data_IF_521743941446
#
_entry.id   IF_521743941446
#
_cell.length_a   1.000
_cell.length_b   1.000
_cell.length_c   1.000
_cell.angle_alpha   90.00
_cell.angle_beta   90.00
_cell.angle_gamma   90.00
#
_symmetry.space_group_name_H-M   'P 1'
#
loop_
_entity.id
_entity.type
_entity.pdbx_description
1 polymer ?
#
# COMPACT_ATOMS: atom_id res chain seq x y z
N UNK A 1 -7.22 40.12 -78.42
CA UNK A 1 -6.01 38.91 -77.83
C UNK A 1 -5.87 39.63 -76.75
N UNK A 2 -6.72 38.89 -75.52
CA UNK A 2 -5.94 38.72 -74.38
C UNK A 2 -7.27 37.64 -72.99
N UNK A 3 -6.76 36.77 -73.10
CA UNK A 3 -7.94 35.71 -72.18
C UNK A 3 -7.70 36.27 -71.29
N UNK A 4 -9.31 36.25 -70.12
CA UNK A 4 -9.40 36.22 -69.01
C UNK A 4 -9.57 34.84 -68.28
N UNK A 5 -8.84 34.33 -67.57
CA UNK A 5 -9.45 33.02 -66.88
C UNK A 5 -10.50 33.23 -65.71
N UNK A 6 -11.20 32.98 -66.02
CA UNK A 6 -12.44 32.89 -64.39
C UNK A 6 -11.61 31.75 -63.52
N UNK A 7 -11.61 32.20 -62.35
CA UNK A 7 -11.60 31.44 -60.84
C UNK A 7 -12.03 31.46 -60.48
N UNK A 8 -12.54 30.15 -60.50
CA UNK A 8 -14.31 29.65 -59.67
C UNK A 8 -13.71 29.93 -58.41
N UNK A 9 -14.27 30.30 -57.19
CA UNK A 9 -14.21 30.36 -56.01
C UNK A 9 -14.79 28.63 -55.39
N UNK A 10 -13.84 27.87 -54.70
CA UNK A 10 -14.65 26.82 -53.64
C UNK A 10 -15.62 26.97 -52.44
N UNK A 11 -17.17 26.06 -53.64
CA UNK A 11 -17.84 26.10 -52.18
C UNK A 11 -17.69 25.80 -50.64
N UNK A 12 -17.28 25.98 -49.98
CA UNK A 12 -17.29 25.94 -48.40
C UNK A 12 -18.74 25.68 -47.89
N UNK A 13 -18.52 24.25 -47.73
CA UNK A 13 -20.08 23.69 -46.89
C UNK A 13 -19.85 23.57 -45.41
N UNK A 14 -20.94 24.82 -45.29
CA UNK A 14 -21.02 24.64 -43.74
C UNK A 14 -21.14 23.51 -42.85
N UNK A 15 -20.58 23.49 -41.47
CA UNK A 15 -19.96 22.78 -40.72
C UNK A 15 -21.54 23.23 -39.86
N UNK A 16 -22.34 22.51 -39.41
CA UNK A 16 -23.79 23.20 -38.51
C UNK A 16 -22.59 23.32 -37.21
N UNK A 17 -23.14 24.71 -36.59
CA UNK A 17 -22.76 25.18 -35.74
C UNK A 17 -23.16 24.43 -34.36
N UNK A 18 -21.69 24.02 -33.44
CA UNK A 18 -21.64 23.30 -32.55
C UNK A 18 -21.13 24.14 -31.40
N UNK A 19 -22.30 24.87 -31.01
CA UNK A 19 -22.07 26.09 -29.94
C UNK A 19 -22.61 25.94 -28.79
N UNK A 20 -23.06 24.62 -28.63
CA UNK A 20 -23.79 23.80 -27.13
C UNK A 20 -22.16 22.78 -26.28
N UNK A 21 -21.12 22.33 -27.52
CA UNK A 21 -20.00 21.62 -26.70
C UNK A 21 -19.00 22.32 -25.98
N UNK A 22 -18.70 23.50 -26.50
CA UNK A 22 -17.65 24.17 -26.32
C UNK A 22 -17.90 24.85 -24.77
N UNK A 23 -18.79 25.10 -24.46
CA UNK A 23 -19.11 25.86 -23.05
C UNK A 23 -18.99 24.77 -22.10
N UNK A 24 -19.27 23.24 -22.31
CA UNK A 24 -19.35 22.14 -21.39
C UNK A 24 -18.00 21.68 -21.48
N UNK A 25 -17.22 21.75 -22.33
CA UNK A 25 -15.40 21.48 -22.23
C UNK A 25 -15.03 22.38 -21.64
N UNK A 26 -14.44 23.80 -22.22
CA UNK A 26 -14.61 24.93 -21.28
C UNK A 26 -14.61 25.01 -19.93
N UNK A 27 -15.87 24.75 -19.27
CA UNK A 27 -16.38 24.59 -18.11
C UNK A 27 -15.57 23.58 -17.31
N UNK A 28 -15.50 22.21 -18.00
CA UNK A 28 -15.21 21.29 -17.67
C UNK A 28 -13.04 21.44 -17.49
N UNK A 29 -12.63 21.90 -18.04
CA UNK A 29 -11.30 22.34 -18.54
C UNK A 29 -11.19 23.35 -17.44
N UNK A 30 -11.98 24.54 -17.28
CA UNK A 30 -11.53 25.24 -16.16
C UNK A 30 -11.81 24.48 -14.35
N UNK A 31 -12.33 24.04 -14.57
CA UNK A 31 -13.32 22.70 -13.10
C UNK A 31 -11.52 22.04 -12.92
N UNK A 32 -10.80 21.72 -14.03
CA UNK A 32 -9.50 20.41 -13.72
C UNK A 32 -8.48 21.50 -13.28
N UNK A 33 -8.33 22.99 -13.54
CA UNK A 33 -7.49 23.76 -13.32
C UNK A 33 -7.51 24.23 -12.03
N UNK A 34 -8.60 24.70 -11.14
CA UNK A 34 -9.39 24.49 -10.04
C UNK A 34 -9.10 23.53 -8.52
N UNK A 35 -8.54 22.37 -8.97
CA UNK A 35 -8.76 21.15 -8.38
C UNK A 35 -7.11 20.54 -7.80
N UNK A 36 -7.01 20.06 -6.56
CA UNK A 36 -5.90 19.44 -6.41
C UNK A 36 -5.71 18.31 -5.48
N UNK A 37 -4.82 17.65 -4.75
CA UNK A 37 -5.33 16.77 -4.00
C UNK A 37 -4.69 17.18 -2.65
N UNK A 38 -5.60 16.40 -1.79
CA UNK A 38 -4.84 16.45 -0.62
C UNK A 38 -5.09 15.76 0.41
N UNK A 39 -4.72 15.72 1.30
CA UNK A 39 -4.86 14.80 2.70
C UNK A 39 -5.78 15.17 3.33
N UNK A 40 -6.98 14.92 3.62
CA UNK A 40 -7.77 15.39 4.77
C UNK A 40 -7.85 14.45 6.30
N UNK A 41 -7.16 13.60 6.25
CA UNK A 41 -7.30 12.84 7.17
C UNK A 41 -5.91 11.80 7.44
N UNK A 42 -5.41 11.51 8.48
CA UNK A 42 -4.17 10.74 9.05
C UNK A 42 -3.97 10.46 10.11
N UNK A 43 -3.44 8.99 10.90
CA UNK A 43 -3.51 8.55 11.88
C UNK A 43 -2.81 7.63 12.17
N UNK A 44 -2.02 7.06 13.44
CA UNK A 44 -1.96 5.83 13.76
C UNK A 44 -2.83 5.40 14.50
N UNK A 45 -3.11 3.75 14.20
CA UNK A 45 -4.21 3.12 15.09
C UNK A 45 -3.49 2.10 15.29
N UNK A 46 -3.60 1.77 16.74
CA UNK A 46 -3.17 0.51 17.69
C UNK A 46 -4.29 -0.64 17.65
N UNK A 47 -4.72 -1.87 17.01
CA UNK A 47 -5.94 -2.21 17.32
C UNK A 47 -5.68 -3.26 18.92
N UNK A 48 -6.47 -3.42 19.23
CA UNK A 48 -7.16 -4.07 20.48
C UNK A 48 -6.88 -6.14 19.84
N UNK A 49 -6.54 -6.68 20.80
CA UNK A 49 -7.23 -8.14 20.83
C UNK A 49 -7.97 -8.52 20.06
N UNK A 50 -8.25 -8.99 18.72
CA UNK A 50 -9.47 -9.63 18.20
C UNK A 50 -10.29 -8.05 17.86
N UNK A 51 -9.88 -7.18 17.78
CA UNK A 51 -11.06 -5.80 17.22
C UNK A 51 -11.46 -6.12 16.22
N UNK A 52 -12.49 -5.72 16.13
CA UNK A 52 -12.73 -5.80 14.93
C UNK A 52 -13.81 -4.33 14.82
N UNK A 53 -13.19 -3.29 13.79
CA UNK A 53 -14.33 -2.47 12.92
C UNK A 53 -14.05 -2.36 11.45
N UNK A 54 -15.64 -1.80 11.08
CA UNK A 54 -15.90 -1.86 9.91
C UNK A 54 -16.95 -0.49 9.31
N UNK A 55 -16.22 -0.09 8.52
CA UNK A 55 -16.85 1.13 7.59
C UNK A 55 -17.92 0.85 6.35
N UNK A 56 -19.14 0.99 6.05
CA UNK A 56 -19.39 0.61 5.00
C UNK A 56 -19.07 1.87 4.07
N UNK A 57 -18.94 2.91 4.41
CA UNK A 57 -18.21 3.78 2.99
C UNK A 57 -17.15 4.39 3.60
N UNK A 58 -16.14 4.71 2.75
CA UNK A 58 -14.81 5.18 3.67
C UNK A 58 -14.50 6.71 1.70
N UNK A 59 -15.29 7.79 1.57
CA UNK A 59 -15.12 8.50 0.28
C UNK A 59 -13.40 9.25 0.45
N UNK A 60 -12.73 8.16 0.08
CA UNK A 60 -11.24 8.77 0.07
C UNK A 60 -10.15 7.75 -0.76
N UNK A 61 -9.59 7.97 -1.66
CA UNK A 61 -7.92 6.99 -1.52
C UNK A 61 -7.48 6.84 -0.18
N UNK A 62 -7.28 5.49 -0.03
CA UNK A 62 -7.07 5.31 1.43
C UNK A 62 -5.65 4.69 1.51
N UNK A 63 -4.50 5.20 1.87
CA UNK A 63 -3.82 3.99 2.01
C UNK A 63 -3.16 3.45 3.94
N UNK A 64 -2.96 2.09 4.32
CA UNK A 64 -3.13 1.61 5.14
C UNK A 64 -1.64 0.63 5.38
N UNK A 65 -0.62 1.04 5.98
CA UNK A 65 0.43 0.00 6.59
C UNK A 65 0.41 -0.48 7.46
N UNK A 66 1.69 -1.71 7.80
CA UNK A 66 1.14 -2.35 8.91
C UNK A 66 2.74 -1.59 9.12
N UNK A 67 3.13 -1.39 10.73
CA UNK A 67 3.91 -1.05 11.95
C UNK A 67 4.31 -2.67 12.20
N UNK A 68 3.64 -3.01 12.87
CA UNK A 68 3.86 -4.15 13.60
C UNK A 68 2.83 -5.48 13.73
N UNK A 69 2.44 -6.33 14.27
CA UNK A 69 1.18 -6.88 14.21
C UNK A 69 1.02 -7.88 13.01
N UNK A 70 -0.46 -8.11 13.38
CA UNK A 70 -0.99 -9.21 11.96
C UNK A 70 -2.32 -8.76 11.75
N UNK A 71 -3.30 -8.85 10.74
CA UNK A 71 -4.64 -8.43 10.79
C UNK A 71 -5.12 -9.05 9.16
N UNK A 72 -6.61 -8.85 9.05
CA UNK A 72 -6.94 -9.39 8.03
C UNK A 72 -7.88 -7.83 7.37
N UNK A 73 -7.91 -7.61 6.30
CA UNK A 73 -8.20 -6.57 5.51
C UNK A 73 -9.19 -6.86 4.51
N UNK A 74 -10.77 -6.48 4.94
CA UNK A 74 -11.38 -7.12 3.89
C UNK A 74 -12.25 -5.98 3.21
N UNK A 75 -12.67 -5.76 2.09
CA UNK A 75 -12.94 -5.05 0.84
C UNK A 75 -13.04 -5.53 -0.14
N UNK A 76 -14.42 -5.15 -1.18
CA UNK A 76 -15.17 -5.29 -2.73
C UNK A 76 -15.12 -6.69 -2.79
N UNK A 77 -15.31 -7.29 -1.60
CA UNK A 77 -15.48 -8.82 -1.65
C UNK A 77 -14.11 -10.01 -1.47
N UNK A 78 -13.09 -8.97 -1.16
CA UNK A 78 -12.00 -9.90 -1.07
C UNK A 78 -11.23 -9.68 0.12
N UNK A 79 -10.56 -10.89 0.61
CA UNK A 79 -9.66 -10.77 2.48
C UNK A 79 -8.05 -10.29 1.57
N UNK A 80 -7.74 -9.55 2.10
CA UNK A 80 -5.87 -9.46 2.47
C UNK A 80 -5.20 -9.47 4.05
N UNK A 81 -4.50 -10.64 3.95
CA UNK A 81 -3.78 -10.57 5.11
C UNK A 81 -2.49 -9.79 4.98
N UNK A 82 -2.53 -9.14 5.97
CA UNK A 82 -1.16 -8.21 6.57
C UNK A 82 -0.74 -8.23 7.63
N UNK A 83 1.07 -7.80 7.24
CA UNK A 83 1.37 -7.98 8.14
C UNK A 83 2.65 -7.13 8.27
N UNK A 84 3.76 -6.62 9.22
CA UNK A 84 4.92 -5.86 9.19
C UNK A 84 5.40 -6.00 7.48
N UNK A 85 5.64 -4.55 7.04
CA UNK A 85 6.05 -4.32 5.40
C UNK A 85 5.06 -4.27 4.44
N UNK A 86 3.31 -4.90 5.10
CA UNK A 86 2.37 -4.43 3.78
C UNK A 86 1.71 -3.23 3.97
N UNK A 87 1.64 -2.53 2.57
CA UNK A 87 0.84 -1.32 2.12
C UNK A 87 0.02 -1.55 1.55
N UNK A 88 -1.39 -1.28 1.95
CA UNK A 88 -2.95 -1.64 1.13
C UNK A 88 -3.27 -0.54 0.81
N UNK A 89 -3.28 -0.05 -0.59
CA UNK A 89 -4.58 0.88 -1.28
C UNK A 89 -5.37 0.63 -1.31
N UNK A 90 -6.43 0.98 -0.67
CA UNK A 90 -8.10 1.60 -1.03
C UNK A 90 -8.49 2.30 -1.93
N UNK A 91 -9.64 1.91 -2.89
CA UNK A 91 -9.64 2.79 -3.81
C UNK A 91 -11.03 4.10 -3.76
N UNK A 92 -11.60 5.03 -4.22
CA UNK A 92 -12.29 5.93 -3.71
C UNK A 92 -13.66 5.17 -3.53
N UNK A 93 -14.16 5.64 -2.54
CA UNK A 93 -15.46 5.00 -2.04
C UNK A 93 -15.28 3.39 -1.97
N UNK A 94 -14.71 3.05 -0.88
CA UNK A 94 -14.78 1.82 -0.58
C UNK A 94 -15.54 1.47 0.84
N UNK A 95 -15.90 -0.10 0.48
CA UNK A 95 -16.33 -0.37 2.04
C UNK A 95 -14.71 -1.10 2.70
N UNK A 96 -14.70 -1.03 3.84
CA UNK A 96 -13.61 -1.50 4.74
C UNK A 96 -14.07 -2.26 5.89
N UNK A 97 -13.20 -3.66 6.38
CA UNK A 97 -13.65 -4.36 7.68
C UNK A 97 -11.72 -4.78 8.20
N UNK A 98 -11.60 -4.41 9.01
CA UNK A 98 -10.11 -4.62 10.30
C UNK A 98 -10.79 -5.62 10.95
N UNK A 99 -10.32 -6.72 10.72
CA UNK A 99 -10.41 -7.74 11.70
C UNK A 99 -8.62 -8.09 12.28
N UNK A 100 -8.12 -7.70 13.53
CA UNK A 100 -7.18 -7.79 14.41
C UNK A 100 -6.69 -8.93 14.55
N UNK A 101 -6.06 -9.43 14.65
CA UNK A 101 -5.30 -10.75 15.59
C UNK A 101 -5.03 -10.73 16.52
N UNK A 102 -5.89 -12.16 17.16
CA UNK A 102 -5.96 -12.29 18.46
C UNK A 102 -4.81 -11.88 19.70
N UNK A 103 -3.55 -12.84 18.50
CA UNK A 103 -2.04 -12.75 19.94
C UNK A 103 -1.09 -11.88 19.30
N UNK A 104 -1.29 -11.37 17.98
CA UNK A 104 -0.21 -10.41 17.84
C UNK A 104 -0.98 -9.30 16.97
N UNK A 105 -2.29 -8.17 17.58
CA UNK A 105 -2.66 -7.53 16.49
C UNK A 105 -1.96 -6.09 16.04
N UNK A 106 -2.25 -6.19 15.08
CA UNK A 106 -1.94 -5.03 14.22
C UNK A 106 -1.70 -3.23 14.50
N UNK A 107 -0.79 -3.15 14.41
CA UNK A 107 -0.77 -1.15 14.56
C UNK A 107 -0.64 -0.86 13.27
N UNK A 108 -1.17 0.13 12.68
CA UNK A 108 -1.19 0.40 11.37
C UNK A 108 -1.19 1.87 11.24
N UNK A 109 -0.45 2.36 10.27
CA UNK A 109 -0.74 3.94 9.53
C UNK A 109 -1.60 3.71 8.95
N UNK A 110 -2.13 4.98 9.10
CA UNK A 110 -3.30 5.03 7.68
C UNK A 110 -3.32 7.01 7.27
N UNK A 111 -3.98 7.10 5.87
CA UNK A 111 -3.98 7.93 5.37
C UNK A 111 -5.26 8.35 4.34
N UNK A 112 -5.76 9.54 4.30
CA UNK A 112 -7.28 9.55 3.43
C UNK A 112 -6.98 10.72 2.35
N UNK A 113 -6.78 10.27 1.53
CA UNK A 113 -6.72 11.54 0.43
C UNK A 113 -8.12 11.77 -0.73
N UNK A 114 -8.30 13.16 -0.84
CA UNK A 114 -9.14 13.47 -1.93
C UNK A 114 -8.30 13.79 -3.28
N UNK A 115 -8.78 12.76 -4.39
CA UNK A 115 -7.78 13.12 -5.38
C UNK A 115 -7.83 14.62 -6.21
N UNK A 116 -8.96 14.95 -5.81
CA UNK A 116 -9.49 16.16 -6.99
C UNK A 116 -10.50 16.89 -5.70
N UNK A 117 -9.71 18.15 -4.78
CA UNK A 117 -10.13 18.57 -4.27
C UNK A 117 -10.51 20.36 -4.82
N UNK A 118 -11.38 20.81 -4.85
CA UNK A 118 -11.91 22.00 -5.26
C UNK A 118 -10.77 23.01 -4.64
N UNK A 119 -10.19 24.15 -5.29
CA UNK A 119 -8.78 24.82 -4.38
C UNK A 119 -9.77 26.09 -4.16
N UNK A 120 -11.20 26.36 -4.38
CA UNK A 120 -11.56 27.74 -3.97
C UNK A 120 -12.70 26.84 -2.44
N UNK A 121 -12.97 25.87 -2.54
CA UNK A 121 -13.32 25.64 -1.29
C UNK A 121 -12.44 24.97 0.01
N UNK A 122 -12.64 25.62 0.82
CA UNK A 122 -12.30 25.06 2.20
C UNK A 122 -12.45 23.60 2.64
N UNK A 123 -10.98 23.26 2.94
CA UNK A 123 -10.56 21.89 3.09
C UNK A 123 -11.14 21.45 4.50
N UNK A 124 -12.02 20.47 4.54
CA UNK A 124 -12.36 19.99 5.85
C UNK A 124 -11.38 18.51 6.32
N UNK A 125 -10.87 18.79 7.40
CA UNK A 125 -9.83 17.35 7.51
C UNK A 125 -10.48 16.60 8.09
N UNK A 126 -11.39 15.70 7.62
CA UNK A 126 -12.06 14.09 8.08
C UNK A 126 -12.55 13.98 6.49
N UNK A 127 -12.83 12.12 6.73
CA UNK A 127 -13.55 12.01 5.74
C UNK A 127 -14.70 10.95 6.11
N UNK A 128 -15.61 10.81 4.85
CA UNK A 128 -17.02 10.37 5.40
C UNK A 128 -16.82 8.77 5.29
N UNK A 129 -17.41 8.41 6.37
CA UNK A 129 -17.25 6.97 6.87
C UNK A 129 -18.73 6.51 6.61
N UNK A 130 -19.72 6.77 6.48
CA UNK A 130 -21.35 6.53 6.45
C UNK A 130 -22.07 7.19 5.23
N UNK A 131 -23.39 5.96 4.93
CA UNK A 131 -23.90 6.47 3.54
C UNK A 131 -24.53 8.08 3.78
N UNK A 132 -24.74 8.48 5.35
CA UNK A 132 -25.55 9.68 5.86
C UNK A 132 -24.22 10.80 5.55
N UNK A 133 -23.07 10.56 5.39
CA UNK A 133 -22.48 11.64 5.89
C UNK A 133 -22.56 12.96 4.89
N UNK A 134 -22.39 14.07 5.34
CA UNK A 134 -22.70 14.97 4.33
C UNK A 134 -21.54 15.09 3.46
N UNK A 135 -20.53 14.60 3.82
CA UNK A 135 -18.97 15.16 2.63
C UNK A 135 -19.43 13.75 1.29
N UNK A 136 -20.26 12.80 2.01
CA UNK A 136 -20.36 11.73 1.05
C UNK A 136 -20.51 12.16 -0.36
N UNK A 137 -21.22 13.30 -0.54
CA UNK A 137 -21.51 13.55 -2.65
C UNK A 137 -21.38 15.43 -2.54
N UNK A 138 -19.79 15.60 -1.66
CA UNK A 138 -20.05 16.74 -1.50
C UNK A 138 -19.42 17.34 -2.93
N UNK A 139 -19.56 18.53 -3.71
CA UNK A 139 -19.13 18.56 -5.29
C UNK A 139 -17.97 18.83 -5.26
N UNK A 140 -17.02 19.58 -4.17
CA UNK A 140 -15.84 19.68 -4.45
C UNK A 140 -15.28 18.86 -4.12
N UNK A 141 -15.48 17.35 -3.65
CA UNK A 141 -14.55 16.00 -3.05
C UNK A 141 -14.91 15.13 -4.16
N UNK A 142 -14.00 15.08 -5.39
CA UNK A 142 -13.98 13.93 -6.13
C UNK A 142 -13.42 13.16 -6.41
N UNK A 143 -13.69 12.14 -6.74
CA UNK A 143 -12.53 10.50 -7.05
C UNK A 143 -11.33 10.90 -8.08
N UNK A 144 -10.36 9.86 -8.30
CA UNK A 144 -9.68 9.65 -9.30
C UNK A 144 -10.02 10.03 -11.24
N UNK A 145 -9.68 9.82 -12.01
CA UNK A 145 -10.11 10.07 -13.15
C UNK A 145 -10.60 8.47 -13.33
N UNK A 146 -9.34 7.92 -13.17
CA UNK A 146 -9.23 6.58 -13.68
C UNK A 146 -9.95 5.35 -12.65
N UNK A 147 -10.59 4.95 -12.81
CA UNK A 147 -10.81 3.92 -11.65
C UNK A 147 -10.20 3.06 -10.89
N UNK A 148 -9.71 3.43 -9.48
CA UNK A 148 -8.77 2.69 -9.27
C UNK A 148 -9.16 1.16 -8.53
N UNK A 149 -8.20 -0.06 -8.20
CA UNK A 149 -8.69 -1.24 -7.73
C UNK A 149 -7.89 -1.09 -6.66
N UNK A 150 -7.81 -2.23 -5.63
CA UNK A 150 -7.34 -2.48 -4.52
C UNK A 150 -5.84 -2.93 -4.67
N UNK A 151 -4.70 -2.49 -4.51
CA UNK A 151 -3.41 -3.11 -4.60
C UNK A 151 -2.78 -2.98 -3.17
N UNK A 152 -2.43 -4.49 -3.09
CA UNK A 152 -1.51 -4.73 -1.85
C UNK A 152 -0.40 -4.61 -2.27
N UNK A 153 0.37 -4.24 -1.85
CA UNK A 153 2.40 -4.01 -2.09
C UNK A 153 3.02 -4.21 -0.70
N UNK A 154 4.32 -4.57 -1.27
CA UNK A 154 5.58 -4.68 0.20
C UNK A 154 6.23 -3.26 0.38
N UNK A 155 6.18 -2.83 1.09
CA UNK A 155 6.89 -1.58 1.66
C UNK A 155 8.29 -1.85 1.32
N UNK A 156 9.08 -2.50 1.03
CA UNK A 156 10.20 -2.86 0.26
C UNK A 156 10.81 -2.36 -0.70
N UNK A 157 9.35 -2.13 -1.72
CA UNK A 157 9.51 -0.91 -2.98
C UNK A 157 10.24 0.14 -3.18
N UNK A 158 10.85 0.59 -3.88
CA UNK A 158 11.00 2.24 -3.58
C UNK A 158 9.60 3.42 -3.36
N UNK A 159 9.11 3.07 -4.33
CA UNK A 159 7.67 3.90 -3.92
C UNK A 159 6.88 3.48 -2.81
N UNK A 160 6.76 2.79 -2.22
CA UNK A 160 6.13 2.31 -1.09
C UNK A 160 6.93 2.59 -0.24
N UNK A 161 7.87 2.53 0.04
CA UNK A 161 8.62 3.00 0.85
C UNK A 161 8.73 4.93 0.70
N UNK A 162 8.54 5.51 -0.33
CA UNK A 162 8.28 6.76 -0.02
C UNK A 162 6.92 7.19 0.14
N UNK A 163 6.49 6.69 0.09
CA UNK A 163 4.73 6.14 0.53
C UNK A 163 4.92 6.64 1.71
N UNK A 164 5.00 5.82 2.66
CA UNK A 164 5.29 5.16 3.86
C UNK A 164 5.61 6.43 4.52
N UNK A 165 7.13 6.89 3.91
CA UNK A 165 7.53 8.21 4.64
C UNK A 165 6.63 9.32 4.57
N UNK A 166 6.27 9.53 3.36
CA UNK A 166 5.47 10.97 3.36
C UNK A 166 4.04 10.60 3.75
N UNK A 167 3.65 9.16 4.13
CA UNK A 167 2.29 9.13 4.99
C UNK A 167 2.48 9.71 6.21
N UNK A 168 3.87 8.49 6.93
CA UNK A 168 4.55 9.16 8.03
C UNK A 168 4.53 10.66 9.06
N UNK A 169 4.89 11.36 7.88
CA UNK A 169 5.46 12.52 8.19
C UNK A 169 4.04 13.50 7.86
N UNK A 170 2.87 13.01 7.16
CA UNK A 170 1.52 13.30 7.28
C UNK A 170 0.65 13.11 8.35
N UNK A 171 0.99 11.85 9.52
CA UNK A 171 0.70 11.41 10.40
C UNK A 171 1.14 12.99 11.84
N UNK A 172 2.25 12.50 11.65
CA UNK A 172 2.95 13.57 12.62
C UNK A 172 2.16 15.44 12.35
N UNK A 173 2.48 15.60 11.50
CA UNK A 173 1.99 16.93 11.20
C UNK A 173 0.34 16.83 11.16
N UNK A 174 -0.44 16.28 11.14
CA UNK A 174 -1.98 16.47 11.43
C UNK A 174 -2.05 16.31 13.24
N UNK A 175 -1.39 15.68 13.54
CA UNK A 175 -1.54 15.13 15.12
C UNK A 175 -0.46 16.59 16.13
N UNK A 176 0.22 17.23 15.38
CA UNK A 176 1.35 18.09 16.04
C UNK A 176 0.51 19.28 16.19
N UNK A 177 -0.38 19.96 14.78
CA UNK A 177 -0.95 21.10 15.09
C UNK A 177 -2.27 21.74 14.40
N UNK A 178 -2.29 22.46 14.31
CA UNK A 178 -3.74 23.18 13.23
C UNK A 178 -3.43 22.66 12.20
N UNK A 179 -4.45 22.37 11.16
CA UNK A 179 -4.64 22.07 10.19
C UNK A 179 -4.05 22.60 8.69
N UNK A 180 -2.68 22.90 8.23
CA UNK A 180 -2.44 23.63 7.45
C UNK A 180 -2.59 23.41 5.65
N UNK A 181 -3.62 23.79 5.05
CA UNK A 181 -3.94 23.18 3.62
C UNK A 181 -3.07 23.29 2.46
N UNK A 182 -1.88 24.07 2.81
CA UNK A 182 -1.30 23.99 2.12
C UNK A 182 0.05 22.85 1.85
N UNK A 183 0.56 22.71 3.25
CA UNK A 183 1.18 21.46 3.10
C UNK A 183 0.41 20.20 3.05
N UNK A 184 -1.04 20.01 3.74
CA UNK A 184 -1.47 18.94 3.16
C UNK A 184 -2.08 18.78 1.99
N UNK A 185 -2.08 19.29 0.85
CA UNK A 185 -2.31 19.56 -0.67
C UNK A 185 -0.64 19.37 -0.96
N UNK A 186 0.60 19.91 -0.79
CA UNK A 186 1.28 19.21 -1.46
C UNK A 186 1.69 17.94 -1.02
N UNK A 187 1.56 16.95 -0.01
CA UNK A 187 1.85 15.96 0.45
C UNK A 187 0.71 15.22 0.17
N UNK A 188 -0.59 15.63 -0.61
CA UNK A 188 -1.47 14.67 -1.27
C UNK A 188 -0.86 14.72 -2.51
N UNK A 189 -0.69 15.88 -3.47
CA UNK A 189 -0.01 15.47 -3.89
C UNK A 189 1.50 14.83 -4.61
N UNK A 190 2.20 14.96 -3.72
CA UNK A 190 3.45 13.93 -3.40
C UNK A 190 2.88 12.12 -3.64
N UNK A 191 1.76 12.17 -2.56
CA UNK A 191 1.49 10.45 -2.32
C UNK A 191 0.64 10.24 -3.33
N UNK A 192 0.06 11.12 -4.30
CA UNK A 192 -0.55 10.45 -5.55
C UNK A 192 0.35 10.30 -6.51
N UNK A 193 1.44 11.13 -6.61
CA UNK A 193 2.71 10.86 -7.30
C UNK A 193 3.32 9.41 -7.03
N UNK A 194 3.44 8.94 -6.08
CA UNK A 194 4.00 7.36 -5.72
C UNK A 194 3.37 6.81 -5.89
N UNK A 195 2.26 6.83 -5.96
CA UNK A 195 0.83 5.95 -6.02
C UNK A 195 0.86 5.67 -7.52
N UNK A 196 0.80 6.51 -8.31
CA UNK A 196 0.69 6.09 -9.99
C UNK A 196 2.29 5.36 -10.10
N UNK A 197 3.40 5.47 -9.52
CA UNK A 197 4.42 5.01 -9.82
C UNK A 197 3.94 3.13 -9.44
N UNK A 198 3.77 3.44 -8.23
CA UNK A 198 3.40 1.71 -7.94
C UNK A 198 2.48 1.25 -8.75
N UNK A 199 1.64 1.90 -9.77
CA UNK A 199 0.14 1.35 -10.40
C UNK A 199 1.28 0.97 -11.74
N UNK A 200 2.11 2.25 -12.19
CA UNK A 200 2.32 2.07 -13.64
C UNK A 200 3.70 0.98 -13.38
N UNK A 201 4.46 0.76 -12.48
CA UNK A 201 5.39 -0.46 -12.16
C UNK A 201 4.57 -1.90 -12.25
N UNK A 202 3.14 -1.82 -11.94
CA UNK A 202 2.19 -2.93 -11.88
C UNK A 202 2.01 -3.32 -13.43
N UNK A 203 1.63 -2.12 -14.11
CA UNK A 203 1.37 -2.65 -15.75
C UNK A 203 2.56 -2.66 -16.62
N UNK A 204 3.39 -2.66 -15.94
CA UNK A 204 4.51 -3.85 -17.01
C UNK A 204 5.31 -5.02 -16.11
N UNK A 205 4.01 -5.87 -15.83
CA UNK A 205 4.13 -6.76 -14.72
C UNK A 205 4.07 -6.86 -13.21
N UNK A 206 2.90 -6.82 -12.29
CA UNK A 206 2.86 -7.81 -11.63
C UNK A 206 1.78 -7.70 -11.21
N UNK A 207 0.85 -8.61 -11.33
CA UNK A 207 0.22 -9.17 -10.44
C UNK A 207 1.43 -9.87 -9.83
N UNK A 208 1.60 -10.45 -8.49
CA UNK A 208 2.89 -11.16 -7.94
C UNK A 208 2.16 -12.38 -8.94
N UNK A 209 3.16 -12.48 -9.21
CA UNK A 209 3.25 -14.18 -10.12
C UNK A 209 2.68 -14.98 -9.12
N UNK A 210 1.32 -15.88 -9.60
CA UNK A 210 0.59 -16.98 -9.03
C UNK A 210 1.93 -17.94 -8.24
N UNK A 211 2.90 -18.02 -9.12
CA UNK A 211 4.24 -18.25 -8.92
C UNK A 211 4.81 -18.13 -7.74
N UNK A 212 5.24 -16.81 -7.49
CA UNK A 212 5.61 -15.93 -6.36
C UNK A 212 5.04 -16.54 -4.73
N UNK A 213 3.65 -16.44 -5.07
CA UNK A 213 2.78 -16.96 -3.86
C UNK A 213 2.53 -18.09 -3.59
N UNK A 214 2.74 -19.07 -4.27
CA UNK A 214 2.96 -20.62 -4.15
C UNK A 214 4.09 -20.82 -3.49
N UNK A 215 5.31 -20.02 -4.62
CA UNK A 215 6.78 -20.19 -3.38
C UNK A 215 6.65 -19.70 -1.82
N UNK A 216 6.18 -18.50 -1.77
CA UNK A 216 5.95 -18.04 -0.62
C UNK A 216 5.36 -18.36 0.25
N UNK A 217 3.96 -18.97 -0.04
CA UNK A 217 3.38 -20.27 0.74
C UNK A 217 3.67 -21.51 1.16
N UNK A 218 4.99 -22.02 0.40
CA UNK A 218 5.46 -22.81 0.92
C UNK A 218 6.53 -23.25 1.59
N UNK A 219 7.08 -21.80 1.48
CA UNK A 219 8.30 -21.29 2.52
C UNK A 219 7.64 -21.23 4.16
N UNK A 220 6.41 -20.71 4.13
CA UNK A 220 5.78 -20.49 5.48
C UNK A 220 5.14 -21.55 5.88
N UNK A 221 4.96 -22.95 4.85
CA UNK A 221 4.62 -24.52 5.19
C UNK A 221 5.59 -25.20 5.98
N UNK A 222 7.02 -24.85 5.36
CA UNK A 222 7.81 -25.46 5.58
C UNK A 222 9.21 -24.95 6.42
N UNK A 223 8.64 -23.93 6.95
CA UNK A 223 9.74 -23.08 7.63
C UNK A 223 10.85 -23.26 8.56
N UNK A 224 10.65 -24.54 9.30
CA UNK A 224 11.46 -25.29 10.39
C UNK A 224 12.35 -26.50 9.44
N UNK A 225 11.43 -26.67 8.33
CA UNK A 225 11.91 -27.55 7.66
C UNK A 225 13.65 -27.24 6.55
N UNK A 226 13.92 -28.61 5.97
CA UNK A 226 15.00 -27.97 4.80
C UNK A 226 14.63 -27.39 3.75
N UNK A 227 14.67 -26.37 3.17
CA UNK A 227 14.88 -25.22 2.38
C UNK A 227 15.72 -25.22 1.17
N UNK A 228 15.61 -26.01 -0.13
CA UNK A 228 16.43 -25.79 -0.98
C UNK A 228 15.94 -24.71 -1.91
N UNK A 229 16.56 -24.15 -2.34
CA UNK A 229 15.91 -23.14 -3.91
C UNK A 229 15.31 -23.94 -5.07
N UNK A 230 15.40 -25.14 -5.50
CA UNK A 230 15.21 -25.78 -6.33
C UNK A 230 13.63 -26.45 -5.42
N UNK A 231 13.73 -26.93 -4.02
CA UNK A 231 12.26 -26.95 -4.12
C UNK A 231 11.49 -25.97 -3.63
N UNK A 232 11.44 -24.81 -3.42
CA UNK A 232 10.78 -23.28 -3.44
C UNK A 232 10.60 -23.26 -4.83
N UNK A 233 11.46 -23.76 -6.10
CA UNK A 233 11.06 -23.19 -7.27
C UNK A 233 10.23 -24.23 -7.61
N UNK A 234 10.34 -25.61 -7.60
CA UNK A 234 9.32 -26.59 -7.90
C UNK A 234 7.86 -26.21 -7.01
N UNK A 235 8.11 -25.84 -5.83
CA UNK A 235 6.40 -25.55 -5.38
C UNK A 235 5.78 -24.20 -6.49
N UNK A 236 6.70 -23.32 -7.05
CA UNK A 236 6.24 -22.50 -7.73
C UNK A 236 5.94 -23.00 -9.42
N UNK A 237 6.48 -24.06 -9.73
CA UNK A 237 6.19 -24.50 -11.21
C UNK A 237 7.04 -23.90 -11.88
N UNK A 238 8.41 -23.81 -11.17
CA UNK A 238 9.49 -22.73 -12.04
C UNK A 238 11.30 -23.10 -11.64
N UNK A 239 11.96 -22.85 -12.80
CA UNK A 239 13.02 -23.52 -12.71
C UNK A 239 13.71 -22.42 -11.11
N UNK A 240 14.93 -22.99 -10.56
CA UNK A 240 15.59 -21.79 -9.55
C UNK A 240 16.13 -20.60 -9.94
N UNK A 241 16.77 -20.46 -11.61
CA UNK A 241 17.52 -19.63 -11.82
C UNK A 241 15.72 -18.62 -11.66
N UNK A 242 14.51 -19.18 -12.32
CA UNK A 242 13.59 -18.17 -12.07
C UNK A 242 12.84 -17.57 -10.99
N UNK A 243 13.10 -18.86 -10.03
CA UNK A 243 12.73 -18.16 -8.51
C UNK A 243 13.49 -17.06 -8.16
N UNK A 244 15.02 -16.98 -8.29
CA UNK A 244 15.95 -15.61 -7.59
C UNK A 244 15.79 -14.77 -8.31
N UNK A 245 15.50 -14.83 -9.95
CA UNK A 245 15.06 -13.54 -10.66
C UNK A 245 13.62 -13.04 -9.72
N UNK A 246 12.92 -14.03 -10.18
CA UNK A 246 10.97 -13.53 -8.91
C UNK A 246 11.72 -12.70 -7.86
N UNK A 247 12.08 -13.56 -6.79
CA UNK A 247 12.43 -13.16 -5.72
C UNK A 247 13.37 -11.61 -5.62
N UNK A 248 14.09 -11.76 -6.18
CA UNK A 248 15.44 -10.34 -6.54
C UNK A 248 13.89 -9.25 -6.61
N UNK A 249 13.50 -9.35 -7.74
CA UNK A 249 12.32 -8.29 -8.61
C UNK A 249 11.13 -7.95 -7.67
N UNK A 250 10.64 -8.53 -6.96
CA UNK A 250 9.91 -8.57 -6.02
C UNK A 250 10.05 -8.48 -4.87
N UNK A 251 10.71 -8.32 -4.13
CA UNK A 251 11.60 -8.75 -2.52
C UNK A 251 12.65 -8.03 -1.92
N UNK A 252 13.30 -7.80 -3.35
CA UNK A 252 14.80 -6.71 -3.42
C UNK A 252 15.85 -8.27 -2.91
N UNK A 253 15.44 -9.32 -2.59
CA UNK A 253 15.86 -10.31 -1.79
C UNK A 253 16.70 -11.30 -2.83
N UNK A 254 17.37 -12.08 -2.60
CA UNK A 254 18.01 -13.50 -2.89
C UNK A 254 16.84 -14.77 -2.39
N UNK A 255 16.31 -15.63 -2.67
CA UNK A 255 15.57 -17.02 -1.91
C UNK A 255 16.45 -17.35 -0.73
N UNK A 256 17.44 -17.45 -0.88
CA UNK A 256 18.03 -17.75 0.50
C UNK A 256 17.85 -16.52 1.86
N UNK A 257 17.83 -15.57 1.02
CA UNK A 257 17.80 -13.95 2.14
C UNK A 257 16.54 -13.85 2.73
N UNK A 258 15.82 -13.70 1.68
CA UNK A 258 14.04 -14.07 2.14
C UNK A 258 13.89 -14.90 2.84
N UNK A 259 14.55 -16.04 2.79
CA UNK A 259 13.68 -17.53 3.94
C UNK A 259 14.83 -17.29 5.06
N UNK A 260 15.43 -16.52 5.26
CA UNK A 260 16.55 -16.30 6.38
C UNK A 260 15.75 -15.17 7.47
N UNK A 261 15.35 -14.14 6.50
CA UNK A 261 14.34 -12.85 6.60
C UNK A 261 13.14 -13.25 7.28
N UNK A 262 12.69 -14.50 6.77
CA UNK A 262 10.83 -15.08 7.25
C UNK A 262 11.58 -15.85 8.73
N UNK A 263 12.60 -16.42 8.50
CA UNK A 263 12.58 -17.29 9.77
C UNK A 263 13.17 -16.28 10.95
N UNK A 264 13.68 -15.16 10.87
CA UNK A 264 14.41 -14.45 11.79
C UNK A 264 12.71 -13.95 12.24
N UNK A 265 11.99 -13.27 11.42
CA UNK A 265 10.52 -12.44 11.83
C UNK A 265 9.76 -13.31 12.78
N UNK A 266 9.56 -15.05 12.37
CA UNK A 266 8.79 -16.17 13.36
C UNK A 266 9.84 -16.08 14.24
N UNK A 267 11.17 -16.26 14.34
CA UNK A 267 11.99 -16.43 15.59
C UNK A 267 11.62 -15.33 16.77
N UNK A 268 11.65 -14.14 15.96
CA UNK A 268 10.99 -13.29 16.72
C UNK A 268 9.79 -12.92 17.72
N UNK A 269 8.97 -13.45 17.10
CA UNK A 269 7.24 -13.44 17.07
C UNK A 269 7.43 -14.75 18.21
N UNK A 270 7.61 -15.89 17.80
CA UNK A 270 7.96 -16.63 19.66
C UNK A 270 9.06 -16.43 20.10
N UNK A 271 9.93 -15.85 20.72
CA UNK A 271 10.79 -15.48 21.60
C UNK A 271 10.07 -14.43 22.29
N UNK A 272 8.57 -13.66 21.83
CA UNK A 272 8.10 -12.53 22.49
C UNK A 272 6.60 -13.17 23.04
N UNK A 273 6.08 -14.46 22.41
CA UNK A 273 4.79 -15.11 22.48
C UNK A 273 4.81 -15.96 23.21
N UNK A 274 5.78 -17.28 22.97
CA UNK A 274 5.56 -18.27 23.21
C UNK A 274 6.03 -18.44 24.54
N UNK A 275 6.96 -18.27 25.13
CA UNK A 275 7.46 -18.54 26.53
C UNK A 275 8.72 -19.57 26.42
N UNK A 276 9.02 -19.81 24.88
CA UNK A 276 9.65 -21.23 24.67
C UNK A 276 11.25 -20.24 25.11
N UNK A 277 12.26 -21.48 25.38
CA UNK A 277 13.48 -21.35 25.45
C UNK A 277 14.12 -21.07 24.13
N UNK A 278 15.39 -20.28 23.69
CA UNK A 278 15.79 -19.96 22.64
C UNK A 278 16.30 -21.01 21.98
N UNK A 279 16.71 -22.24 22.35
CA UNK A 279 17.20 -23.63 21.98
C UNK A 279 16.38 -23.95 20.91
N UNK A 280 14.60 -24.08 21.20
CA UNK A 280 13.61 -24.65 20.75
C UNK A 280 13.03 -23.80 20.20
N UNK A 281 12.93 -22.06 19.80
CA UNK A 281 12.76 -21.10 18.79
C UNK A 281 13.43 -21.75 18.16
N UNK A 282 14.78 -21.56 18.05
CA UNK A 282 15.75 -21.86 16.99
C UNK A 282 15.45 -22.92 15.96
N UNK A 283 15.04 -24.23 16.44
CA UNK A 283 14.76 -25.44 16.20
C UNK A 283 13.54 -25.18 15.27
N UNK A 284 12.39 -24.91 16.02
CA UNK A 284 10.60 -24.57 15.53
C UNK A 284 11.26 -23.78 14.10
N UNK A 285 11.89 -22.63 14.03
CA UNK A 285 12.50 -22.05 12.15
C UNK A 285 13.24 -22.06 11.85
N UNK A 286 14.17 -23.84 12.12
CA UNK A 286 14.93 -24.24 10.97
C UNK A 286 16.14 -24.11 11.41
N UNK A 287 16.34 -23.73 12.86
CA UNK A 287 18.43 -23.84 12.80
C UNK A 287 18.16 -24.95 13.63
N UNK A 288 19.07 -25.45 13.45
CA UNK A 288 19.90 -27.11 14.52
C UNK A 288 20.76 -26.52 15.67
N UNK A 289 22.10 -25.62 14.98
CA UNK A 289 22.64 -24.79 15.83
C UNK A 289 22.49 -23.93 16.49
N UNK A 290 22.41 -23.87 17.68
CA UNK A 290 21.61 -22.92 18.61
C UNK A 290 22.58 -21.56 18.57
N UNK A 291 24.07 -21.67 18.73
CA UNK A 291 24.98 -20.74 18.65
C UNK A 291 24.93 -19.85 17.30
N UNK A 292 25.04 -20.73 15.68
CA UNK A 292 24.41 -20.00 14.39
C UNK A 292 23.01 -19.26 14.51
N UNK A 293 21.92 -19.87 15.23
CA UNK A 293 20.88 -19.28 15.17
C UNK A 293 21.14 -17.96 16.37
N UNK A 294 22.01 -17.65 17.03
CA UNK A 294 21.83 -17.05 18.06
C UNK A 294 22.95 -15.75 17.12
N UNK A 295 23.77 -15.99 16.86
CA UNK A 295 24.40 -15.15 15.76
C UNK A 295 23.47 -14.52 14.65
N UNK A 296 22.87 -15.32 13.73
CA UNK A 296 22.23 -14.22 12.89
C UNK A 296 20.69 -13.83 13.37
N UNK A 297 20.34 -14.10 14.56
CA UNK A 297 19.16 -13.69 15.04
C UNK A 297 19.47 -12.58 15.58
N UNK A 298 20.94 -12.16 16.57
CA UNK A 298 21.73 -10.94 17.05
C UNK A 298 21.85 -9.89 15.37
N UNK A 299 22.26 -10.31 14.28
CA UNK A 299 22.68 -9.93 13.24
C UNK A 299 21.68 -9.06 12.51
N UNK A 300 19.81 -9.68 13.09
CA UNK A 300 19.29 -9.09 12.60
C UNK A 300 18.29 -8.00 12.87
N UNK A 301 18.67 -8.51 14.44
CA UNK A 301 17.50 -7.77 15.37
C UNK A 301 18.38 -6.90 16.10
N UNK A 302 19.85 -6.82 16.01
CA UNK A 302 20.40 -5.86 16.99
C UNK A 302 20.96 -6.42 18.04
N UNK A 303 19.66 -7.37 19.03
CA UNK A 303 20.35 -8.25 20.30
C UNK A 303 20.19 -9.46 19.84
N UNK A 304 20.61 -10.14 21.29
CA UNK A 304 20.98 -11.30 21.65
C UNK A 304 19.50 -12.31 21.39
N UNK A 305 18.64 -12.88 20.91
CA UNK A 305 17.32 -13.74 21.06
C UNK A 305 17.29 -13.51 22.39
N UNK A 306 17.76 -14.13 23.51
CA UNK A 306 17.42 -13.83 25.30
C UNK A 306 16.91 -12.51 25.59
N UNK A 307 17.58 -11.58 25.38
CA UNK A 307 17.30 -10.09 25.71
C UNK A 307 16.39 -9.68 24.86
N UNK A 308 16.01 -10.20 23.94
CA UNK A 308 14.53 -9.95 22.64
C UNK A 308 13.43 -10.39 23.49
N UNK A 309 13.65 -11.97 24.42
CA UNK A 309 12.60 -12.97 25.01
C UNK A 309 12.39 -11.89 26.39
N UNK A 310 12.88 -11.69 27.08
CA UNK A 310 13.07 -10.86 28.26
C UNK A 310 12.48 -9.85 28.08
N UNK A 311 12.07 -8.62 26.72
CA UNK A 311 11.41 -7.60 26.84
C UNK A 311 12.47 -6.10 27.02
N UNK A 312 13.60 -6.60 27.38
CA UNK A 312 14.34 -5.60 28.05
C UNK A 312 15.34 -4.86 26.98
N UNK A 313 14.09 -3.62 26.44
CA UNK A 313 14.54 -2.61 25.59
C UNK A 313 15.33 -1.34 27.05
N UNK A 314 16.56 -1.61 26.59
CA UNK A 314 17.31 -0.55 27.25
C UNK A 314 17.70 0.76 26.45
N UNK A 315 17.06 2.02 27.02
CA UNK A 315 16.91 2.88 26.63
C UNK A 315 18.30 3.36 25.73
#
# INVERSE_FOLDING_TARGET
>A
MKQSRNMEEPIVRGYPCASQSWSAYAFDMERQESSSPVVVWANWYRFRSAEHIRHELVVSVSFVWVVQGTGVIRTGGHEYRLAAHSLLRLPWRHSVEYLADERSPFSVGTIHVVPRHDTAEPVVPRTAYTPEDALKDAPHRRGPEKRQSTLLVNTRSPAARNLVTLGSFAIEKFLAAPFDETVFRALGTLILAEDAALAGGDQRGQSTPIVLDRMTAYVTEHLAGRLSVEDIASAGGCSGVTAERLFTRHTGLSVRSWVRARRMEEAASLLRTSGLRVNEVGRMVGYSDPLYFSRVFRATHSLPPSQYASGELRP
#
